data_IF_567916368020
#
_entry.id   IF_567916368020
#
_cell.length_a   1.000
_cell.length_b   1.000
_cell.length_c   1.000
_cell.angle_alpha   90.00
_cell.angle_beta   90.00
_cell.angle_gamma   90.00
#
_symmetry.space_group_name_H-M   'P 1'
#
loop_
_entity.id
_entity.type
_entity.pdbx_description
1 polymer ?
#
# COMPACT_ATOMS: atom_id res chain seq x y z
N UNK A 1 -5.66 -20.32 -3.15
CA UNK A 1 -5.28 -20.23 -4.70
C UNK A 1 -4.29 -20.73 -5.28
N UNK A 2 -2.99 -20.73 -4.84
CA UNK A 2 -1.66 -21.83 -5.48
C UNK A 2 -2.22 -23.12 -6.08
N UNK A 3 -2.27 -23.83 -4.64
CA UNK A 3 -3.22 -24.99 -4.85
C UNK A 3 -4.45 -25.42 -5.80
N UNK A 4 -5.50 -24.57 -6.20
CA UNK A 4 -6.45 -24.63 -7.22
C UNK A 4 -5.39 -24.18 -8.58
N UNK A 5 -4.75 -23.14 -8.63
CA UNK A 5 -4.17 -22.88 -10.11
C UNK A 5 -3.27 -24.32 -10.32
N UNK A 6 -2.58 -24.37 -9.73
CA UNK A 6 -1.58 -25.45 -9.62
C UNK A 6 -2.63 -27.08 -10.49
N UNK A 7 -3.65 -27.48 -9.47
CA UNK A 7 -4.63 -28.10 -10.32
C UNK A 7 -5.38 -28.20 -11.34
N UNK A 8 -5.04 -26.87 -11.93
CA UNK A 8 -5.62 -26.69 -13.12
C UNK A 8 -4.87 -26.30 -14.25
N UNK A 9 -3.92 -26.70 -14.23
CA UNK A 9 -2.65 -25.58 -14.98
C UNK A 9 -2.78 -24.20 -15.21
N UNK A 10 -3.11 -23.01 -13.79
CA UNK A 10 -3.62 -22.10 -14.26
C UNK A 10 -2.23 -21.25 -13.51
N UNK A 11 -1.57 -20.10 -14.38
CA UNK A 11 -0.60 -19.34 -13.83
C UNK A 11 -0.95 -18.47 -12.59
N UNK A 12 -0.53 -18.43 -11.29
CA UNK A 12 -1.06 -17.54 -10.17
C UNK A 12 0.15 -16.29 -10.56
N UNK A 13 -0.40 -15.22 -10.88
CA UNK A 13 0.23 -13.78 -10.79
C UNK A 13 0.27 -12.82 -9.37
N UNK A 14 1.38 -12.48 -8.37
CA UNK A 14 1.15 -11.60 -7.87
C UNK A 14 1.55 -10.36 -8.15
N UNK A 15 0.22 -9.45 -8.47
CA UNK A 15 0.72 -7.97 -8.55
C UNK A 15 1.14 -7.14 -7.32
N UNK A 16 2.24 -7.25 -7.54
CA UNK A 16 3.24 -6.38 -6.27
C UNK A 16 3.17 -5.07 -6.57
N UNK A 17 2.72 -4.89 -7.55
CA UNK A 17 2.95 -3.20 -8.18
C UNK A 17 2.96 -1.53 -7.20
N UNK A 18 2.09 -2.33 -6.39
CA UNK A 18 1.80 -1.33 -4.87
C UNK A 18 2.19 -1.80 -3.77
N UNK A 19 2.06 -3.44 -3.47
CA UNK A 19 2.14 -3.90 -2.52
C UNK A 19 4.30 -4.23 -2.00
N UNK A 20 4.58 -4.57 -2.75
CA UNK A 20 6.20 -4.66 -3.22
C UNK A 20 6.90 -3.40 -2.73
N UNK A 21 8.13 -3.77 -3.09
CA UNK A 21 9.49 -2.95 -2.43
C UNK A 21 9.09 -2.06 -1.16
N UNK A 22 9.08 -3.10 0.06
CA UNK A 22 9.30 -3.10 1.33
C UNK A 22 7.97 -2.63 2.08
N UNK A 23 6.98 -1.94 0.65
CA UNK A 23 5.59 -0.98 1.37
C UNK A 23 5.12 -2.10 2.84
N UNK A 24 4.91 -3.83 2.53
CA UNK A 24 4.58 -4.95 3.25
C UNK A 24 5.33 -4.98 4.53
N UNK A 25 6.62 -4.50 4.37
CA UNK A 25 7.63 -4.65 5.54
C UNK A 25 8.27 -6.29 4.99
N UNK A 26 8.14 -6.71 3.97
CA UNK A 26 9.13 -7.79 2.76
C UNK A 26 9.20 -6.88 1.79
N UNK A 27 10.08 -7.62 0.97
CA UNK A 27 10.20 -7.11 -0.35
C UNK A 27 9.28 -7.42 -1.50
N UNK A 28 8.26 -7.98 -1.03
CA UNK A 28 7.02 -8.70 -1.75
C UNK A 28 6.23 -9.45 -0.39
N UNK A 29 4.86 -8.97 -0.78
CA UNK A 29 4.21 -8.94 0.25
C UNK A 29 3.64 -10.41 0.18
N UNK A 30 3.45 -11.29 -0.88
CA UNK A 30 3.39 -12.35 -1.11
C UNK A 30 4.96 -13.60 0.10
N UNK A 31 5.66 -12.82 0.31
CA UNK A 31 6.60 -13.52 1.15
C UNK A 31 6.05 -13.77 2.43
N UNK A 32 4.55 -12.84 3.12
CA UNK A 32 4.36 -13.04 4.48
C UNK A 32 3.59 -14.55 4.43
N UNK A 33 3.60 -15.12 3.32
CA UNK A 33 2.27 -16.28 3.29
C UNK A 33 3.40 -18.00 2.35
N UNK A 34 3.22 -19.08 3.30
CA UNK A 34 3.95 -20.45 2.33
C UNK A 34 3.39 -20.29 1.30
N UNK A 35 3.48 -19.25 -0.12
CA UNK A 35 3.11 -18.77 -1.73
C UNK A 35 3.95 -18.72 -2.36
N UNK A 36 4.08 -19.34 -3.34
CA UNK A 36 5.32 -19.38 -4.24
C UNK A 36 4.67 -18.66 -5.32
N UNK A 37 4.49 -17.33 -6.14
CA UNK A 37 3.64 -17.08 -7.38
C UNK A 37 4.38 -17.72 -8.90
N UNK A 38 3.99 -17.94 -9.58
CA UNK A 38 4.63 -18.07 -10.95
C UNK A 38 4.90 -16.58 -11.38
N UNK A 39 4.43 -16.07 -11.22
CA UNK A 39 4.94 -14.34 -11.37
C UNK A 39 4.72 -13.76 -10.68
N UNK A 40 5.41 -12.47 -10.69
CA UNK A 40 5.57 -11.16 -9.91
C UNK A 40 5.38 -10.04 -10.66
N UNK A 41 5.00 -9.13 -10.63
CA UNK A 41 5.15 -7.66 -11.14
C UNK A 41 5.43 -6.97 -10.41
N UNK A 42 6.35 -5.91 -10.51
CA UNK A 42 6.87 -4.71 -9.54
C UNK A 42 7.00 -3.58 -10.74
N UNK A 43 6.81 -2.21 -9.46
CA UNK A 43 7.02 -1.62 -10.10
C UNK A 43 7.17 0.02 -8.89
N UNK A 44 6.45 1.24 -9.47
CA UNK A 44 6.17 2.57 -8.40
C UNK A 44 7.29 2.51 -7.62
N UNK A 45 7.49 2.14 -6.32
CA UNK A 45 8.71 2.39 -5.46
C UNK A 45 9.78 1.40 -5.93
N UNK A 46 10.03 0.69 -6.89
CA UNK A 46 10.89 0.03 -6.96
C UNK A 46 12.61 0.94 -7.86
N UNK A 47 11.98 1.98 -8.14
CA UNK A 47 12.84 3.32 -8.29
C UNK A 47 13.00 4.43 -8.36
N UNK A 48 12.18 4.63 -6.82
CA UNK A 48 12.15 5.71 -5.91
C UNK A 48 11.64 6.57 -6.61
N UNK A 49 10.41 6.63 -8.02
CA UNK A 49 9.87 8.06 -8.57
C UNK A 49 10.26 7.98 -9.90
N UNK A 50 10.96 7.25 -10.78
CA UNK A 50 11.62 6.99 -11.71
C UNK A 50 10.50 5.91 -12.53
N UNK A 51 10.43 6.02 -13.65
CA UNK A 51 9.97 5.16 -14.89
C UNK A 51 10.28 3.26 -14.57
N UNK A 52 9.70 2.66 -13.87
CA UNK A 52 10.59 1.70 -13.77
C UNK A 52 9.87 0.36 -13.82
N UNK A 53 9.27 -0.94 -14.25
CA UNK A 53 8.76 -2.18 -13.82
C UNK A 53 9.40 -3.29 -14.41
N UNK A 54 9.32 -4.58 -13.74
CA UNK A 54 9.66 -5.74 -13.74
C UNK A 54 8.88 -6.98 -13.98
N UNK A 55 8.82 -7.94 -14.35
CA UNK A 55 7.85 -9.29 -14.25
C UNK A 55 9.23 -9.84 -13.47
N UNK A 56 9.03 -10.90 -12.91
CA UNK A 56 10.14 -11.99 -11.96
C UNK A 56 9.42 -13.04 -12.45
N UNK A 57 9.77 -13.54 -11.89
CA UNK A 57 9.35 -15.66 -11.75
C UNK A 57 9.68 -16.34 -12.83
N UNK A 58 9.24 -17.57 -12.70
CA UNK A 58 9.45 -18.71 -13.15
C UNK A 58 10.47 -18.83 -14.60
N UNK A 59 11.34 -19.43 -14.92
CA UNK A 59 12.32 -19.06 -16.26
C UNK A 59 11.14 -19.71 -17.35
N UNK A 60 10.81 -20.96 -17.18
CA UNK A 60 9.71 -21.93 -18.47
C UNK A 60 8.55 -20.83 -18.78
N UNK A 61 8.37 -20.35 -17.62
CA UNK A 61 6.89 -19.08 -18.41
C UNK A 61 7.85 -17.72 -19.24
N UNK A 62 8.99 -16.80 -18.35
CA UNK A 62 9.27 -15.93 -18.45
C UNK A 62 10.40 -16.37 -20.02
N UNK A 63 10.45 -17.48 -20.08
CA UNK A 63 11.38 -17.58 -21.34
C UNK A 63 10.35 -17.81 -22.35
N UNK A 64 9.30 -18.07 -22.54
CA UNK A 64 8.45 -19.12 -23.44
C UNK A 64 8.12 -17.73 -24.75
N UNK A 65 8.02 -16.42 -24.49
CA UNK A 65 7.38 -15.71 -25.40
C UNK A 65 8.59 -15.35 -26.58
N UNK A 66 8.62 -15.85 -27.76
CA UNK A 66 9.15 -16.02 -28.97
C UNK A 66 10.22 -14.40 -29.04
N UNK A 67 11.34 -14.70 -29.26
CA UNK A 67 12.44 -13.63 -29.79
C UNK A 67 11.66 -11.82 -30.67
N UNK A 68 11.91 -10.94 -29.45
CA UNK A 68 11.34 -9.78 -30.10
C UNK A 68 9.78 -9.55 -29.38
N UNK A 69 9.50 -10.56 -28.41
CA UNK A 69 7.81 -10.92 -28.51
C UNK A 69 7.45 -10.08 -27.02
N UNK A 70 8.99 -10.02 -26.33
CA UNK A 70 8.26 -8.86 -25.49
C UNK A 70 9.22 -7.42 -25.41
N UNK A 71 9.33 -6.16 -24.58
CA UNK A 71 10.28 -5.33 -24.79
C UNK A 71 9.23 -3.72 -25.04
N UNK A 72 9.64 -2.97 -25.12
CA UNK A 72 9.07 -1.83 -24.92
C UNK A 72 10.40 -0.70 -24.99
N UNK A 73 10.35 0.82 -26.25
CA UNK A 73 10.59 1.48 -25.94
C UNK A 73 11.80 1.92 -25.01
N UNK A 74 11.41 2.25 -23.92
CA UNK A 74 11.84 2.61 -22.44
C UNK A 74 12.59 1.27 -21.43
N UNK A 75 12.17 0.40 -22.22
CA UNK A 75 12.76 -1.10 -21.21
C UNK A 75 14.12 -1.04 -21.22
N UNK A 76 14.25 -1.09 -19.65
CA UNK A 76 15.72 -1.02 -18.74
C UNK A 76 16.32 0.30 -19.28
N UNK A 77 15.77 1.21 -18.93
CA UNK A 77 16.16 2.25 -18.85
C UNK A 77 17.81 2.61 -18.00
N UNK A 78 19.00 3.18 -18.41
CA UNK A 78 19.58 3.20 -17.55
C UNK A 78 19.66 4.09 -16.37
N UNK A 79 19.59 5.23 -16.45
CA UNK A 79 19.14 6.20 -15.82
C UNK A 79 17.82 5.12 -14.35
N UNK A 80 16.90 5.02 -14.80
CA UNK A 80 15.87 4.15 -14.02
C UNK A 80 16.23 2.96 -13.37
N UNK A 81 17.23 1.87 -14.30
CA UNK A 81 17.75 1.02 -13.10
C UNK A 81 18.95 1.22 -12.68
N UNK A 82 19.31 2.30 -11.92
CA UNK A 82 20.76 3.25 -11.78
C UNK A 82 20.06 3.43 -10.51
N UNK A 83 19.09 4.27 -10.59
CA UNK A 83 17.83 4.44 -9.11
C UNK A 83 17.38 3.57 -8.73
N UNK A 84 17.28 2.17 -9.08
CA UNK A 84 16.71 1.40 -8.53
C UNK A 84 17.93 0.32 -7.88
N UNK A 85 19.06 0.23 -8.11
CA UNK A 85 19.84 0.11 -7.36
C UNK A 85 20.08 0.82 -6.48
N UNK A 86 20.13 2.18 -6.71
CA UNK A 86 20.03 3.10 -5.47
C UNK A 86 18.85 3.06 -4.27
N UNK A 87 17.77 2.70 -4.71
CA UNK A 87 17.08 2.33 -3.68
C UNK A 87 16.80 0.98 -3.14
N UNK A 88 17.51 0.11 -3.91
CA UNK A 88 17.80 -1.71 -2.79
C UNK A 88 18.78 -0.87 -2.14
N UNK A 89 19.80 -0.33 -2.30
CA UNK A 89 20.99 0.04 -1.18
C UNK A 89 20.67 1.39 -0.17
N UNK A 90 19.60 1.77 -0.27
CA UNK A 90 18.88 2.57 0.49
C UNK A 90 18.19 2.06 1.55
N UNK A 91 17.53 0.78 0.83
CA UNK A 91 16.50 -0.29 1.91
C UNK A 91 17.33 -0.84 2.80
N UNK A 92 18.87 -1.60 2.47
CA UNK A 92 19.88 -2.40 3.16
C UNK A 92 20.42 -1.28 4.15
N UNK A 93 21.12 0.11 3.79
CA UNK A 93 21.47 0.94 4.31
C UNK A 93 20.95 1.65 5.69
N UNK A 94 19.34 1.52 5.13
CA UNK A 94 18.55 2.23 6.52
C UNK A 94 17.56 1.77 6.98
N UNK A 95 18.15 0.07 6.89
CA UNK A 95 16.50 -1.01 7.41
C UNK A 95 15.27 -0.34 7.01
N UNK A 96 14.92 0.16 6.03
CA UNK A 96 13.31 0.18 5.54
C UNK A 96 12.61 -0.93 5.76
N UNK A 97 13.16 -2.15 5.52
CA UNK A 97 12.02 -3.27 6.04
C UNK A 97 11.38 -3.04 7.14
N UNK A 98 12.58 -3.15 8.03
CA UNK A 98 12.04 -3.34 9.76
C UNK A 98 11.13 -1.60 10.04
N UNK A 99 11.79 -0.67 9.42
CA UNK A 99 11.05 0.56 9.51
C UNK A 99 9.39 0.64 9.09
N UNK A 100 9.11 0.02 8.13
CA UNK A 100 7.84 -0.55 7.30
C UNK A 100 7.60 -0.86 8.98
N UNK A 101 7.49 -1.97 9.24
CA UNK A 101 7.04 -3.14 10.17
C UNK A 101 6.31 -1.93 11.14
N UNK A 102 7.77 -1.52 11.45
CA UNK A 102 7.58 -0.27 13.11
C UNK A 102 6.68 0.89 12.71
N UNK A 103 6.44 2.04 11.63
CA UNK A 103 5.92 2.50 11.04
C UNK A 103 4.12 1.76 11.37
N UNK A 104 4.44 0.99 10.33
CA UNK A 104 2.67 -0.08 10.20
C UNK A 104 2.01 -0.13 11.78
N UNK A 105 2.73 -1.04 12.54
CA UNK A 105 2.57 -0.95 14.41
C UNK A 105 2.40 0.40 14.66
N UNK A 106 2.81 1.66 14.39
CA UNK A 106 2.34 2.60 15.39
C UNK A 106 1.39 2.95 14.50
N UNK A 107 1.04 3.20 13.16
CA UNK A 107 -0.04 3.60 12.40
C UNK A 107 -1.39 2.71 13.12
N UNK A 108 -1.19 1.32 12.71
CA UNK A 108 -2.19 0.56 13.29
C UNK A 108 -2.97 0.82 15.05
N UNK A 109 -1.87 0.63 15.80
CA UNK A 109 -2.20 0.97 17.64
C UNK A 109 -3.12 2.47 16.93
N UNK A 110 -2.31 3.68 16.99
CA UNK A 110 -2.98 4.75 16.84
C UNK A 110 -4.12 4.99 16.37
N UNK A 111 -4.39 4.11 15.16
CA UNK A 111 -5.92 3.94 14.42
C UNK A 111 -6.88 3.20 14.91
N UNK A 112 -6.43 2.56 15.87
CA UNK A 112 -7.39 1.65 16.91
C UNK A 112 -7.93 2.37 17.78
N UNK A 113 -7.15 2.93 18.17
CA UNK A 113 -7.58 3.93 19.20
C UNK A 113 -8.10 5.08 19.00
N UNK A 114 -8.11 5.49 18.35
CA UNK A 114 -9.04 6.55 17.01
C UNK A 114 -10.23 5.93 17.26
N UNK A 115 -10.41 4.66 16.64
CA UNK A 115 -11.64 3.53 16.28
C UNK A 115 -12.36 3.48 17.30
N UNK A 116 -11.92 3.31 18.73
CA UNK A 116 -12.35 3.12 19.91
C UNK A 116 -13.31 4.65 20.41
N UNK A 117 -12.58 5.87 19.82
CA UNK A 117 -14.12 6.88 20.31
C UNK A 117 -14.41 7.85 19.05
N UNK A 118 -14.28 7.02 17.99
CA UNK A 118 -15.29 7.25 16.68
C UNK A 118 -16.10 5.83 16.03
N UNK A 119 -16.95 6.09 16.43
CA UNK A 119 -17.88 4.34 15.88
C UNK A 119 -17.86 4.65 14.34
N UNK A 120 -18.03 5.38 13.88
CA UNK A 120 -17.88 5.22 12.45
C UNK A 120 -16.74 4.84 11.87
N UNK A 121 -15.32 4.39 12.45
CA UNK A 121 -14.39 3.80 11.80
C UNK A 121 -14.94 2.53 12.37
N UNK A 122 -15.22 1.48 11.50
CA UNK A 122 -15.46 0.04 11.75
C UNK A 122 -14.36 -0.70 11.47
N UNK A 123 -13.45 -0.78 11.00
CA UNK A 123 -12.34 -1.64 10.60
C UNK A 123 -10.80 -0.65 10.27
N UNK A 124 -9.72 -1.40 11.27
CA UNK A 124 -8.54 -0.86 11.02
C UNK A 124 -7.50 -1.85 10.45
N UNK A 125 -7.30 -2.20 9.25
CA UNK A 125 -6.32 -3.11 8.83
C UNK A 125 -5.10 -2.57 7.84
N UNK A 126 -3.67 -3.69 7.94
CA UNK A 126 -2.92 -3.38 7.22
C UNK A 126 -2.00 -4.31 7.31
N UNK A 127 -0.92 -3.86 6.54
CA UNK A 127 0.65 -5.10 6.73
C UNK A 127 1.75 -4.00 5.98
N UNK A 128 3.04 -3.44 7.25
CA UNK A 128 3.87 -2.59 7.60
C UNK A 128 3.05 -1.50 7.48
N UNK A 129 3.55 -0.56 6.27
CA UNK A 129 3.43 0.62 6.00
C UNK A 129 2.01 1.13 5.40
N UNK A 130 1.09 -0.65 4.87
CA UNK A 130 0.19 -0.24 3.91
C UNK A 130 -0.88 -0.60 5.13
N UNK A 131 -1.38 0.99 5.57
CA UNK A 131 -2.77 0.99 6.23
C UNK A 131 -3.91 1.67 6.25
N UNK A 132 -4.65 0.78 6.46
CA UNK A 132 -6.19 1.31 6.25
C UNK A 132 -7.34 1.68 7.08
N UNK A 133 -8.15 2.78 7.32
CA UNK A 133 -9.27 2.04 7.96
C UNK A 133 -10.32 2.83 7.46
N UNK A 134 -11.60 1.96 7.58
CA UNK A 134 -12.85 1.63 6.88
C UNK A 134 -14.21 2.33 7.41
N UNK A 135 -14.83 3.19 6.73
CA UNK A 135 -15.88 4.23 7.65
C UNK A 135 -17.05 3.52 7.05
N UNK A 136 -18.01 3.63 8.05
CA UNK A 136 -19.52 2.65 8.06
C UNK A 136 -20.54 3.71 8.61
N UNK A 137 -21.66 4.09 8.43
CA UNK A 137 -22.73 4.46 8.96
C UNK A 137 -22.48 4.09 10.08
N UNK A 138 -23.22 4.90 11.36
CA UNK A 138 -22.98 4.06 12.87
C UNK A 138 -22.04 3.09 12.94
N UNK A 139 -21.44 2.71 12.24
CA UNK A 139 -20.72 1.72 12.66
C UNK A 139 -20.98 0.48 12.05
N UNK A 140 -22.13 0.28 11.38
CA UNK A 140 -22.47 -0.82 11.19
C UNK A 140 -21.91 -1.10 9.35
N UNK A 141 -21.41 -2.67 9.22
CA UNK A 141 -20.38 -2.98 8.46
C UNK A 141 -21.11 -3.28 7.13
N UNK A 142 -22.68 -3.14 7.16
CA UNK A 142 -23.14 -3.40 5.90
C UNK A 142 -23.84 -2.36 5.41
N UNK A 143 -23.16 -1.14 5.98
CA UNK A 143 -23.48 0.72 5.68
C UNK A 143 -22.43 1.28 4.99
N UNK A 144 -21.94 1.15 4.18
CA UNK A 144 -20.31 1.55 3.42
C UNK A 144 -20.80 2.97 3.78
N UNK A 145 -19.96 4.26 4.37
CA UNK A 145 -19.89 5.35 4.35
C UNK A 145 -18.78 6.21 3.54
N UNK A 146 -19.13 6.53 1.92
CA UNK A 146 -18.72 6.89 1.23
C UNK A 146 -18.76 8.72 1.28
N UNK A 147 -20.05 9.26 1.47
CA UNK A 147 -19.95 10.75 2.24
C UNK A 147 -19.36 10.82 2.86
N UNK A 148 -18.93 10.06 3.87
CA UNK A 148 -18.13 10.51 5.38
C UNK A 148 -16.84 10.70 4.92
N UNK A 149 -16.29 9.48 4.32
CA UNK A 149 -14.89 9.35 3.63
C UNK A 149 -14.45 10.03 2.80
N UNK A 150 -15.56 11.01 1.60
CA UNK A 150 -15.50 12.06 1.29
C UNK A 150 -14.90 13.60 1.75
N UNK A 151 -16.12 13.77 2.95
CA UNK A 151 -16.19 14.35 3.39
C UNK A 151 -14.11 15.05 4.64
N UNK A 152 -13.91 13.73 5.16
CA UNK A 152 -13.39 13.52 6.15
C UNK A 152 -11.56 13.42 4.94
N UNK A 153 -11.63 13.39 3.96
CA UNK A 153 -10.70 13.57 2.85
C UNK A 153 -10.41 14.93 2.36
N UNK A 154 -11.52 15.31 2.28
CA UNK A 154 -11.93 17.18 1.80
C UNK A 154 -11.57 17.68 2.86
N UNK A 155 -11.53 17.82 4.30
CA UNK A 155 -11.32 18.32 5.24
C UNK A 155 -9.64 18.26 5.85
N UNK A 156 -9.58 17.12 5.62
CA UNK A 156 -8.20 16.89 5.74
C UNK A 156 -6.71 17.26 5.12
N UNK A 157 -7.56 17.70 3.54
CA UNK A 157 -6.82 18.51 2.71
C UNK A 157 -6.95 19.79 3.15
N UNK A 158 -7.81 20.42 3.23
CA UNK A 158 -7.95 21.91 3.71
C UNK A 158 -6.65 22.20 4.93
N UNK A 159 -6.67 21.17 6.39
CA UNK A 159 -5.95 20.95 7.12
C UNK A 159 -4.34 20.80 6.76
N UNK A 160 -4.19 20.37 5.77
CA UNK A 160 -2.90 20.29 5.05
C UNK A 160 -2.22 18.77 4.98
N UNK A 161 -3.46 18.21 5.21
CA UNK A 161 -3.18 16.28 4.98
C UNK A 161 -3.47 15.72 3.65
N UNK A 162 -3.13 15.53 2.80
CA UNK A 162 -3.18 14.19 1.85
C UNK A 162 -3.61 13.10 1.31
N UNK A 163 -4.88 12.56 1.76
CA UNK A 163 -5.37 11.34 1.80
C UNK A 163 -5.93 11.26 0.38
N UNK A 164 -6.35 9.85 -0.15
CA UNK A 164 -6.94 9.11 -0.45
C UNK A 164 -7.93 8.03 0.20
N UNK A 165 -9.46 8.24 -0.82
CA UNK A 165 -10.39 7.56 -1.38
C UNK A 165 -10.01 6.27 -1.59
N UNK A 166 -10.31 5.07 -1.51
CA UNK A 166 -10.47 3.68 -1.99
C UNK A 166 -11.71 2.73 -1.82
N UNK A 167 -11.64 1.65 -2.41
CA UNK A 167 -12.18 0.38 -2.07
C UNK A 167 -13.29 0.90 -2.68
N UNK A 168 -14.06 -0.49 -2.94
CA UNK A 168 -15.17 -1.13 -3.87
C UNK A 168 -16.30 0.44 -4.07
N UNK A 169 -16.70 0.17 -2.28
CA UNK A 169 -17.53 1.05 -1.75
C UNK A 169 -16.71 2.97 -1.60
N UNK A 170 -15.97 3.20 -1.64
CA UNK A 170 -15.44 4.30 -1.84
C UNK A 170 -15.65 4.69 -0.04
N UNK A 171 -15.58 3.80 0.45
CA UNK A 171 -15.54 3.90 2.21
C UNK A 171 -14.30 4.27 3.01
N UNK A 172 -13.35 3.34 2.33
CA UNK A 172 -11.69 3.62 2.51
C UNK A 172 -10.89 4.60 2.63
N UNK A 173 -10.27 4.71 3.46
CA UNK A 173 -9.38 5.77 3.70
C UNK A 173 -7.42 5.06 3.88
N UNK A 174 -6.99 5.47 2.77
CA UNK A 174 -5.55 4.16 2.78
C UNK A 174 -4.15 5.35 3.08
N UNK A 175 -4.13 5.34 3.87
CA UNK A 175 -2.11 5.96 4.48
C UNK A 175 -1.34 5.16 3.86
N UNK A 176 -0.70 5.80 3.21
CA UNK A 176 0.63 5.42 2.46
C UNK A 176 1.75 6.53 2.37
N UNK A 177 2.51 6.44 3.63
CA UNK A 177 3.49 7.61 3.12
C UNK A 177 4.94 7.24 3.04
N UNK A 178 5.86 8.27 2.16
CA UNK A 178 7.12 7.33 2.67
C UNK A 178 7.63 6.74 4.04
N UNK A 179 8.31 5.59 3.77
CA UNK A 179 8.86 5.07 4.76
C UNK A 179 10.34 5.75 5.52
N UNK A 180 11.00 6.87 4.51
CA UNK A 180 11.65 7.86 5.61
C UNK A 180 10.46 8.71 6.09
N UNK A 181 9.74 8.76 6.29
CA UNK A 181 9.12 9.75 7.31
C UNK A 181 9.20 9.48 8.80
N UNK A 182 9.52 10.73 9.16
CA UNK A 182 9.76 10.63 10.99
C UNK A 182 8.40 10.27 11.29
N UNK A 183 8.72 9.81 12.81
CA UNK A 183 7.47 9.58 13.84
C UNK A 183 6.55 10.91 13.78
N UNK A 184 7.49 12.29 14.01
CA UNK A 184 6.80 13.26 14.60
C UNK A 184 5.57 13.55 13.22
N UNK A 185 5.91 13.50 12.32
CA UNK A 185 5.36 13.41 10.82
C UNK A 185 4.16 12.61 10.92
N UNK A 186 4.43 11.51 11.34
CA UNK A 186 3.42 10.52 11.32
C UNK A 186 2.06 10.55 12.36
N UNK A 187 3.17 11.31 13.64
CA UNK A 187 1.76 12.07 14.62
C UNK A 187 1.25 13.27 14.64
N UNK A 188 1.71 14.06 13.53
CA UNK A 188 1.11 15.21 12.76
C UNK A 188 -0.04 14.79 12.13
N UNK A 189 0.42 13.92 10.94
CA UNK A 189 -0.66 13.48 10.48
C UNK A 189 -2.09 12.26 10.90
N UNK A 190 -1.71 12.07 11.94
CA UNK A 190 -2.53 11.48 12.31
C UNK A 190 -3.84 12.14 13.47
N UNK A 191 -3.46 13.35 13.98
CA UNK A 191 -3.39 14.70 14.77
C UNK A 191 -4.60 15.39 14.00
N UNK A 192 -4.04 15.64 12.45
CA UNK A 192 -4.39 16.12 11.52
C UNK A 192 -6.15 14.79 10.76
N UNK A 193 -5.75 13.73 10.93
CA UNK A 193 -6.97 12.84 10.56
C UNK A 193 -8.22 12.80 11.43
N UNK A 194 -7.44 12.75 12.84
CA UNK A 194 -8.40 13.12 13.86
C UNK A 194 -9.42 14.24 14.18
N UNK A 195 -8.99 15.38 13.69
CA UNK A 195 -9.51 17.11 14.01
C UNK A 195 -10.61 16.79 12.81
N UNK A 196 -10.11 15.99 11.34
CA UNK A 196 -11.21 16.17 10.23
C UNK A 196 -12.14 15.29 10.07
N UNK A 197 -12.54 13.92 11.48
CA UNK A 197 -13.21 13.01 11.13
C UNK A 197 -14.33 13.93 12.46
N UNK A 198 -13.66 14.52 13.71
CA UNK A 198 -14.49 15.55 14.34
C UNK A 198 -15.17 16.56 14.19
N UNK A 199 -14.47 17.36 12.90
CA UNK A 199 -14.97 18.81 12.27
C UNK A 199 -16.19 18.13 11.46
N UNK A 200 -15.99 17.07 10.51
CA UNK A 200 -17.41 16.60 9.93
C UNK A 200 -18.14 16.13 10.55
N UNK A 201 -17.94 15.01 11.60
CA UNK A 201 -19.13 15.03 12.69
C UNK A 201 -19.62 16.00 13.32
N UNK A 202 -19.33 17.22 13.31
CA UNK A 202 -20.05 18.41 14.16
C UNK A 202 -20.84 19.34 12.99
N UNK A 203 -20.67 19.00 11.88
CA UNK A 203 -21.68 19.68 10.84
C UNK A 203 -22.79 18.25 10.43
N UNK A 204 -22.60 17.21 10.57
CA UNK A 204 -23.89 16.54 10.59
C UNK A 204 -24.69 16.23 11.41
#
# INVERSE_FOLDING_TARGET
>A
LKALADRYGILLIADEVQTGAGRTGTWFACEQWPVAPDLITTAKSLAGGFPLSGVVGRADVIDAPAAGGLGGTYAGSPVACAAALAVIEAFEKEHLLARSQDMGALLVRSLKDMAAKVPAIGDVRGLGAMVAIELFENGDPHRPDAALTKKVVTEAARRGLILLSCGTYGNVVRILVPLTASDALLDEGLAILAASIEAVKQQA
#
